data_IF_255389996300
#
_entry.id   IF_255389996300
#
_cell.length_a   1.000
_cell.length_b   1.000
_cell.length_c   1.000
_cell.angle_alpha   90.00
_cell.angle_beta   90.00
_cell.angle_gamma   90.00
#
_symmetry.space_group_name_H-M   'P 1'
#
loop_
_entity.id
_entity.type
_entity.pdbx_description
1 polymer ?
#
# COMPACT_ATOMS: atom_id res chain seq x y z
N UNK A 1 -13.82 -0.83 10.84
CA UNK A 1 -12.53 -1.27 10.01
C UNK A 1 -11.38 -0.68 11.26
N UNK A 2 -10.37 -1.28 11.20
CA UNK A 2 -9.35 -1.39 12.05
C UNK A 2 -8.40 -0.13 11.28
N UNK A 3 -8.07 0.62 11.91
CA UNK A 3 -6.84 1.72 11.34
C UNK A 3 -5.45 1.08 11.85
N UNK A 4 -4.59 0.54 10.78
CA UNK A 4 -3.49 -0.29 10.71
C UNK A 4 -2.53 0.21 10.53
N UNK A 5 -2.20 1.84 10.10
CA UNK A 5 -1.30 2.74 10.15
C UNK A 5 -1.70 4.40 9.14
N UNK A 6 -0.66 4.74 9.56
CA UNK A 6 -0.64 6.16 9.07
C UNK A 6 -0.16 6.81 7.87
N UNK A 7 -0.24 7.47 6.77
CA UNK A 7 0.93 7.91 5.59
C UNK A 7 0.84 9.16 5.73
N UNK A 8 1.74 9.91 5.18
CA UNK A 8 1.53 10.94 4.72
C UNK A 8 2.12 11.04 2.84
N UNK A 9 1.50 12.23 2.39
CA UNK A 9 1.66 12.17 0.99
C UNK A 9 2.96 12.66 1.15
N UNK A 10 3.36 12.58 -0.20
CA UNK A 10 5.05 13.19 -0.76
C UNK A 10 5.12 13.02 -2.27
N UNK A 11 4.87 14.10 -3.09
CA UNK A 11 4.54 14.56 -3.80
C UNK A 11 3.24 13.22 -4.60
N UNK A 12 3.62 12.06 -5.12
CA UNK A 12 2.69 11.45 -6.21
C UNK A 12 2.91 10.09 -4.97
N UNK A 13 3.83 9.51 -4.07
CA UNK A 13 4.06 8.77 -3.39
C UNK A 13 3.59 9.53 -1.84
N UNK A 14 3.73 8.00 -1.35
CA UNK A 14 3.08 7.98 0.74
C UNK A 14 4.41 7.17 1.19
N UNK A 15 4.51 8.16 2.39
CA UNK A 15 4.92 7.33 3.34
C UNK A 15 4.73 7.30 5.08
N UNK A 16 5.44 6.40 5.61
CA UNK A 16 4.40 6.42 6.91
C UNK A 16 4.94 5.09 7.28
N UNK A 17 3.90 4.41 8.35
CA UNK A 17 4.12 3.13 8.89
C UNK A 17 2.90 2.10 9.34
N UNK A 18 2.96 0.89 9.32
CA UNK A 18 1.63 -0.11 9.72
C UNK A 18 2.35 -0.62 11.24
N UNK A 19 0.98 -0.64 11.45
CA UNK A 19 1.13 -1.20 12.82
C UNK A 19 -0.11 -2.03 13.08
N UNK A 20 0.16 -3.32 13.51
CA UNK A 20 -0.65 -4.76 13.75
C UNK A 20 -0.04 -4.76 14.85
N UNK A 21 -0.74 -6.05 15.91
CA UNK A 21 -0.35 -7.16 16.77
C UNK A 21 1.04 -7.71 16.33
N UNK A 22 0.99 -8.07 15.11
CA UNK A 22 1.90 -8.81 15.01
C UNK A 22 3.13 -8.08 13.64
N UNK A 23 3.09 -7.52 13.40
CA UNK A 23 3.83 -6.68 12.28
C UNK A 23 3.94 -4.75 13.09
N UNK A 24 4.89 -4.51 12.95
CA UNK A 24 5.14 -3.11 13.13
C UNK A 24 6.32 -2.91 11.92
N UNK A 25 6.32 -1.81 11.16
CA UNK A 25 7.02 -1.50 10.33
C UNK A 25 7.33 0.10 10.02
N UNK A 26 8.18 0.49 10.56
CA UNK A 26 8.10 2.35 9.96
C UNK A 26 8.47 2.23 9.09
N UNK A 27 8.75 3.81 8.41
CA UNK A 27 9.17 3.93 7.38
C UNK A 27 8.78 3.42 5.55
N UNK A 28 7.45 2.62 5.71
CA UNK A 28 7.06 2.26 4.84
C UNK A 28 6.75 3.35 3.46
N UNK A 29 6.85 3.08 2.44
CA UNK A 29 6.93 3.78 1.15
C UNK A 29 6.13 3.53 -0.05
N UNK A 30 5.18 3.67 -0.17
CA UNK A 30 4.23 3.42 -1.49
C UNK A 30 4.55 4.21 -2.72
N UNK A 31 5.44 3.48 -3.64
CA UNK A 31 5.89 4.47 -4.68
C UNK A 31 4.86 4.23 -6.21
N UNK A 32 4.63 5.35 -6.97
CA UNK A 32 4.03 5.37 -8.05
C UNK A 32 5.05 4.31 -8.84
N UNK A 33 3.92 3.21 -9.13
CA UNK A 33 4.50 2.68 -10.51
C UNK A 33 4.33 3.51 -12.11
N UNK A 34 5.50 3.96 -12.58
CA UNK A 34 5.23 4.76 -13.66
C UNK A 34 4.92 3.97 -15.59
N UNK A 35 5.49 2.76 -15.52
CA UNK A 35 5.68 1.52 -16.48
C UNK A 35 4.76 0.95 -16.08
N UNK A 36 2.84 1.02 -16.39
CA UNK A 36 1.99 -0.08 -15.76
C UNK A 36 1.75 -0.52 -17.37
N UNK A 37 1.67 -1.69 -17.53
CA UNK A 37 1.68 -2.67 -18.70
C UNK A 37 0.17 -2.98 -19.25
N UNK A 38 -0.95 -2.86 -17.97
CA UNK A 38 -2.31 -2.30 -18.31
C UNK A 38 -2.86 -2.19 -16.85
N UNK A 39 -4.12 -1.44 -17.05
CA UNK A 39 -5.26 -1.46 -16.07
C UNK A 39 -5.40 -2.08 -14.80
N UNK A 40 -4.98 -3.54 -14.98
CA UNK A 40 -4.56 -4.60 -14.23
C UNK A 40 -3.27 -4.27 -13.39
N UNK A 41 -2.52 -4.43 -13.97
CA UNK A 41 -1.39 -3.92 -13.13
C UNK A 41 -1.13 -3.05 -12.23
N UNK A 42 -0.14 -3.08 -10.97
CA UNK A 42 -0.25 -2.35 -9.77
C UNK A 42 -0.25 -0.81 -10.42
N UNK A 43 -0.83 0.21 -9.23
CA UNK A 43 -0.69 1.32 -9.38
C UNK A 43 0.79 2.00 -8.73
N UNK A 44 0.96 1.21 -7.71
CA UNK A 44 2.38 1.61 -7.13
C UNK A 44 2.97 0.57 -5.82
N UNK A 45 4.28 0.17 -6.13
CA UNK A 45 4.81 -0.76 -5.39
C UNK A 45 5.15 -0.22 -3.88
N UNK A 46 4.79 -1.30 -2.71
CA UNK A 46 5.20 -1.02 -1.21
C UNK A 46 6.34 -1.56 -0.83
N UNK A 47 7.12 -0.55 0.01
CA UNK A 47 8.60 -0.94 0.17
C UNK A 47 8.78 -0.78 1.49
N UNK A 48 9.98 -1.48 2.19
CA UNK A 48 10.19 -0.90 3.18
C UNK A 48 11.85 -1.67 3.43
N UNK A 49 12.38 -0.30 3.74
CA UNK A 49 13.89 -0.58 3.08
C UNK A 49 13.91 -0.49 2.06
N UNK A 50 14.78 -1.69 1.06
CA UNK A 50 15.14 -2.53 0.39
C UNK A 50 14.22 -3.21 -0.37
N UNK A 51 13.50 -4.06 0.85
CA UNK A 51 12.31 -4.90 0.39
C UNK A 51 10.99 -4.52 -0.29
N UNK A 52 10.84 -5.19 -1.42
CA UNK A 52 9.21 -5.40 -1.77
C UNK A 52 8.15 -5.99 -1.25
N UNK A 53 7.25 -5.69 -0.32
CA UNK A 53 6.42 -5.71 0.40
C UNK A 53 4.93 -6.37 -0.30
N UNK A 54 4.60 -5.69 -1.28
CA UNK A 54 3.23 -5.74 -1.85
C UNK A 54 3.35 -4.83 -3.03
N UNK A 55 2.14 -4.68 -2.97
CA UNK A 55 1.28 -3.50 -4.71
C UNK A 55 -0.19 -2.68 -4.02
N UNK A 56 -0.27 -1.78 -4.76
CA UNK A 56 -1.79 -1.15 -4.78
C UNK A 56 -1.76 -0.80 -6.09
N UNK A 57 -3.34 -0.33 -5.86
CA UNK A 57 -4.33 -0.55 -7.35
C UNK A 57 -5.40 1.09 -6.62
N UNK A 58 -4.73 1.99 -7.67
CA UNK A 58 -6.31 3.19 -7.34
C UNK A 58 -7.49 2.68 -7.71
N UNK A 59 -7.94 2.98 -7.02
CA UNK A 59 -9.64 2.76 -7.16
C UNK A 59 -10.53 4.14 -7.04
N UNK A 60 -11.73 4.09 -7.02
CA UNK A 60 -12.83 4.78 -6.73
C UNK A 60 -13.58 4.47 -5.80
N UNK A 61 -14.55 4.81 -4.58
CA UNK A 61 -15.40 4.58 -4.04
C UNK A 61 -16.75 4.10 -5.13
N UNK A 62 -17.68 4.18 -4.66
CA UNK A 62 -19.22 4.37 -4.75
C UNK A 62 -19.81 5.85 -4.75
N UNK A 63 -19.06 6.10 -3.60
CA UNK A 63 -19.26 7.59 -3.06
C UNK A 63 -18.46 8.55 -3.53
N UNK A 64 -17.75 8.22 -4.66
CA UNK A 64 -16.84 8.96 -5.52
C UNK A 64 -15.35 9.42 -5.46
N UNK A 65 -14.91 8.66 -3.75
CA UNK A 65 -13.89 8.82 -3.17
C UNK A 65 -12.44 8.37 -3.45
N UNK A 66 -11.61 8.40 -3.87
CA UNK A 66 -10.02 8.12 -5.02
C UNK A 66 -9.76 7.03 -3.34
N UNK A 67 -8.79 6.43 -3.56
CA UNK A 67 -8.56 5.05 -2.44
C UNK A 67 -7.32 4.58 -2.97
N UNK A 68 -6.21 4.01 -2.41
CA UNK A 68 -5.60 3.41 -2.46
C UNK A 68 -5.74 1.78 -2.06
N UNK A 69 -6.14 0.41 -2.89
CA UNK A 69 -6.45 -0.85 -2.63
C UNK A 69 -4.98 -1.42 -2.50
N UNK A 70 -4.66 -1.90 -1.42
CA UNK A 70 -3.21 -2.32 -0.89
C UNK A 70 -3.52 -4.01 -0.75
N UNK A 71 -2.26 -4.70 -1.13
CA UNK A 71 -2.28 -5.95 -0.95
C UNK A 71 -0.83 -6.05 -0.39
N UNK A 72 -0.05 -6.51 0.68
CA UNK A 72 0.84 -6.63 1.21
C UNK A 72 0.92 -8.16 1.39
N UNK A 73 1.66 -8.69 0.67
CA UNK A 73 2.24 -10.03 0.55
C UNK A 73 3.68 -10.77 0.49
N UNK A 74 4.10 -9.89 1.73
CA UNK A 74 5.58 -10.47 1.78
C UNK A 74 5.48 -11.52 2.09
N UNK A 75 7.10 -12.62 1.99
CA UNK A 75 6.69 -13.94 1.77
C UNK A 75 6.84 -14.12 3.65
N UNK A 76 7.34 -13.47 4.86
CA UNK A 76 7.16 -13.34 5.67
C UNK A 76 5.70 -13.80 6.40
N UNK A 77 4.60 -13.01 5.83
CA UNK A 77 3.14 -13.85 6.08
C UNK A 77 2.92 -14.77 5.87
N UNK A 78 2.19 -15.41 6.83
CA UNK A 78 1.33 -16.60 6.67
C UNK A 78 -0.12 -16.75 5.29
N UNK A 79 -0.16 -15.18 5.13
CA UNK A 79 -1.49 -14.85 3.91
C UNK A 79 -1.30 -13.54 3.19
N UNK A 80 -1.58 -12.85 2.56
CA UNK A 80 -1.23 -11.76 2.27
C UNK A 80 -2.61 -10.88 2.77
N UNK A 81 -2.08 -9.59 3.42
CA UNK A 81 -2.62 -8.04 3.85
C UNK A 81 -3.81 -7.62 3.32
N UNK A 82 -5.19 -7.39 3.27
CA UNK A 82 -5.64 -6.72 2.22
C UNK A 82 -6.24 -5.34 2.77
N UNK A 83 -5.69 -4.17 2.82
CA UNK A 83 -6.45 -3.10 2.88
C UNK A 83 -5.99 -2.06 2.16
N UNK A 84 -7.24 -1.00 2.84
CA UNK A 84 -7.28 0.34 2.00
C UNK A 84 -6.63 1.56 2.59
N UNK A 85 -6.12 2.22 1.49
CA UNK A 85 -5.67 3.72 2.05
C UNK A 85 -6.53 4.55 1.74
N UNK A 86 -7.32 5.39 2.68
CA UNK A 86 -8.12 6.57 2.00
C UNK A 86 -7.66 8.13 2.03
#
# INVERSE_FOLDING_TARGET
MANIGSFKKVGNDFQGEIVTLSLQAKGVRIVAETNRSNDNAPSHRIYVGRAEIGAAWSKRSEEGRDYLSLKLDDPSFNAPIYANLF
#
